data_IF_911292086523
#
_entry.id   IF_911292086523
#
_cell.length_a   1.000
_cell.length_b   1.000
_cell.length_c   1.000
_cell.angle_alpha   90.00
_cell.angle_beta   90.00
_cell.angle_gamma   90.00
#
_symmetry.space_group_name_H-M   'P 1'
#
loop_
_entity.id
_entity.type
_entity.pdbx_description
1 polymer ?
#
# COMPACT_ATOMS: atom_id res chain seq x y z
N UNK A 1 -1.70 29.37 -8.25
CA UNK A 1 -1.49 27.99 -8.07
C UNK A 1 0.10 27.88 -8.41
N UNK A 2 0.70 27.72 -7.27
CA UNK A 2 2.09 27.66 -7.24
C UNK A 2 2.21 26.27 -7.08
N UNK A 3 2.96 25.65 -8.43
CA UNK A 3 3.33 24.03 -7.96
C UNK A 3 5.00 24.09 -7.83
N UNK A 4 5.45 24.13 -6.22
CA UNK A 4 6.98 23.56 -6.58
C UNK A 4 7.20 22.50 -7.05
N UNK A 5 7.37 22.48 -8.04
CA UNK A 5 8.30 21.38 -8.74
C UNK A 5 9.53 20.81 -7.67
N UNK A 6 9.20 19.45 -6.67
CA UNK A 6 10.16 18.99 -5.81
C UNK A 6 10.99 18.04 -6.81
N UNK A 7 12.31 18.74 -6.52
CA UNK A 7 13.67 17.95 -7.05
C UNK A 7 12.82 16.12 -7.25
N UNK A 8 13.15 15.82 -8.58
CA UNK A 8 13.35 14.60 -9.13
C UNK A 8 13.69 13.33 -7.79
N UNK A 9 14.99 13.42 -7.21
CA UNK A 9 15.49 13.02 -5.76
C UNK A 9 14.79 12.59 -4.57
N UNK A 10 14.09 13.67 -4.27
CA UNK A 10 12.84 14.02 -3.52
C UNK A 10 11.48 13.20 -3.47
N UNK A 11 11.17 13.33 -4.72
CA UNK A 11 10.09 12.29 -5.35
C UNK A 11 10.34 10.48 -5.63
N UNK A 12 11.60 10.70 -5.85
CA UNK A 12 12.05 9.07 -5.57
C UNK A 12 12.65 8.12 -4.49
N UNK A 13 12.90 9.01 -3.56
CA UNK A 13 12.74 8.92 -2.01
C UNK A 13 11.80 8.99 -1.17
N UNK A 14 10.37 9.80 -1.25
CA UNK A 14 9.33 9.82 -0.84
C UNK A 14 8.25 8.33 -1.62
N UNK A 15 8.53 7.79 -2.93
CA UNK A 15 8.32 6.60 -3.53
C UNK A 15 8.84 5.14 -2.74
N UNK A 16 10.18 5.43 -2.82
CA UNK A 16 10.53 4.15 -1.95
C UNK A 16 10.56 4.12 -0.92
N UNK A 17 10.25 4.96 -0.42
CA UNK A 17 9.62 4.95 0.95
C UNK A 17 8.27 4.42 1.20
N UNK A 18 7.44 4.92 0.42
CA UNK A 18 5.96 4.18 0.15
C UNK A 18 6.06 3.14 -0.20
N UNK A 19 7.04 2.59 -1.48
CA UNK A 19 7.02 1.01 -1.54
C UNK A 19 7.43 0.69 -0.38
N UNK A 20 8.52 1.13 0.43
CA UNK A 20 9.21 -0.25 1.91
C UNK A 20 7.61 -0.08 2.41
N UNK A 21 6.93 0.96 2.87
CA UNK A 21 5.51 0.90 3.49
C UNK A 21 4.75 -0.56 2.75
N UNK A 22 4.43 -0.38 1.37
CA UNK A 22 3.98 -1.31 0.62
C UNK A 22 4.08 -2.99 0.77
N UNK A 23 5.62 -2.90 1.01
CA UNK A 23 5.89 -4.11 1.20
C UNK A 23 5.69 -4.87 2.05
N UNK A 24 5.84 -4.08 3.22
CA UNK A 24 5.39 -4.45 4.95
C UNK A 24 3.71 -4.58 4.85
N UNK A 25 2.66 -3.84 4.39
CA UNK A 25 1.23 -4.04 4.21
C UNK A 25 1.27 -5.12 3.38
N UNK A 26 1.49 -5.81 2.05
CA UNK A 26 2.03 -6.81 1.35
C UNK A 26 2.26 -8.16 1.90
N UNK A 27 3.32 -8.01 2.53
CA UNK A 27 3.77 -8.85 3.48
C UNK A 27 2.90 -9.64 4.32
N UNK A 28 2.33 -8.78 5.00
CA UNK A 28 1.28 -8.97 6.32
C UNK A 28 -0.14 -9.40 6.01
N UNK A 29 -0.60 -8.83 5.02
CA UNK A 29 -1.88 -9.52 3.63
C UNK A 29 -1.96 -10.95 3.31
N UNK A 30 -1.06 -10.89 3.14
CA UNK A 30 -0.30 -12.75 1.86
C UNK A 30 -0.50 -13.41 2.87
N UNK A 31 0.97 -13.05 3.90
CA UNK A 31 1.12 -14.50 5.11
C UNK A 31 0.32 -14.53 6.65
N UNK A 32 -0.95 -14.51 6.90
CA UNK A 32 -1.39 -14.68 7.65
C UNK A 32 -0.84 -15.21 8.90
N UNK A 33 -0.17 -16.12 8.98
CA UNK A 33 1.04 -16.86 9.98
C UNK A 33 2.20 -16.02 10.32
N UNK A 34 2.45 -14.87 9.39
CA UNK A 34 3.96 -14.02 9.27
C UNK A 34 3.58 -12.46 10.48
N UNK A 35 4.55 -12.63 11.66
CA UNK A 35 4.16 -11.72 12.83
C UNK A 35 4.92 -10.76 12.09
N UNK A 36 4.65 -9.44 13.10
CA UNK A 36 5.04 -8.30 12.94
C UNK A 36 6.88 -8.33 12.54
N UNK A 37 7.32 -8.57 13.69
CA UNK A 37 9.07 -8.85 13.94
C UNK A 37 9.70 -9.35 12.81
N UNK A 38 8.68 -10.64 12.11
CA UNK A 38 9.55 -11.30 10.91
C UNK A 38 9.23 -10.10 9.75
N UNK A 39 8.70 -9.19 9.81
CA UNK A 39 8.30 -8.64 8.04
C UNK A 39 9.56 -7.28 8.64
N UNK A 40 9.84 -6.93 9.91
CA UNK A 40 10.58 -5.85 10.17
C UNK A 40 12.26 -6.54 9.93
N UNK A 41 12.30 -7.82 10.23
CA UNK A 41 13.45 -7.78 10.13
C UNK A 41 14.08 -8.22 8.15
N UNK A 42 12.93 -8.67 7.65
CA UNK A 42 12.75 -8.81 6.67
C UNK A 42 12.48 -6.99 5.79
N UNK A 43 12.46 -6.30 6.02
CA UNK A 43 12.73 -4.82 5.38
C UNK A 43 13.49 -4.32 6.03
N UNK A 44 14.34 -4.67 7.11
CA UNK A 44 15.63 -3.99 8.09
C UNK A 44 15.07 -2.93 8.95
N UNK A 45 13.74 -2.92 9.27
CA UNK A 45 13.90 -1.68 10.03
C UNK A 45 13.12 -2.00 11.11
N UNK A 46 13.08 -1.10 12.30
CA UNK A 46 13.09 -0.88 13.75
C UNK A 46 11.63 -1.50 13.77
N UNK A 47 10.87 -2.69 14.72
CA UNK A 47 10.07 -3.27 14.89
C UNK A 47 8.74 -2.18 15.20
N UNK A 48 9.09 -1.41 15.87
CA UNK A 48 7.83 -0.31 16.33
C UNK A 48 7.52 0.04 15.00
N UNK A 49 8.06 0.89 14.26
CA UNK A 49 8.09 1.37 13.51
C UNK A 49 7.37 0.57 12.14
N UNK A 50 7.32 -0.60 12.00
CA UNK A 50 6.24 -1.53 10.98
C UNK A 50 4.82 -1.81 12.05
N UNK A 51 5.23 -2.01 13.20
CA UNK A 51 3.99 -2.16 14.15
C UNK A 51 3.12 -0.66 13.82
N UNK A 52 4.01 0.43 13.99
CA UNK A 52 2.91 1.68 13.96
C UNK A 52 2.38 1.56 12.32
N UNK A 53 3.12 1.25 11.47
CA UNK A 53 2.61 0.92 10.13
C UNK A 53 1.57 0.00 9.77
N UNK A 54 1.60 -0.72 10.03
CA UNK A 54 0.32 -2.27 10.10
C UNK A 54 -0.61 -1.62 11.19
N UNK A 55 -0.37 -0.74 12.20
CA UNK A 55 -1.81 -0.36 13.08
C UNK A 55 -2.78 0.62 12.74
N UNK A 56 -2.02 1.92 12.04
CA UNK A 56 -2.19 2.79 11.43
C UNK A 56 -2.83 2.59 10.09
N UNK A 57 -2.79 1.77 8.99
CA UNK A 57 -2.83 0.90 7.88
C UNK A 57 -4.02 0.49 8.56
N UNK A 58 -4.53 -0.36 9.35
CA UNK A 58 -5.63 -1.32 9.74
C UNK A 58 -6.99 -0.02 10.10
N UNK A 59 -6.43 0.57 11.02
CA UNK A 59 -7.47 1.78 11.74
C UNK A 59 -7.91 2.65 9.84
N UNK A 60 -7.42 2.50 8.75
CA UNK A 60 -7.49 3.29 7.55
C UNK A 60 -8.43 2.31 6.88
N UNK A 61 -7.95 1.35 6.90
CA UNK A 61 -8.41 0.31 5.80
C UNK A 61 -9.53 0.57 4.88
N UNK A 62 -10.46 0.88 5.16
CA UNK A 62 -11.70 0.36 4.52
C UNK A 62 -12.13 2.16 3.85
N UNK A 63 -11.59 2.86 4.04
CA UNK A 63 -11.28 4.30 3.62
C UNK A 63 -10.09 4.44 2.25
N UNK A 64 -9.06 3.82 2.74
CA UNK A 64 -8.11 3.08 1.61
C UNK A 64 -8.26 2.75 0.94
N UNK A 65 -9.10 1.45 1.16
CA UNK A 65 -10.02 0.58 -0.02
C UNK A 65 -11.00 1.17 -0.96
N UNK A 66 -11.79 2.24 -0.20
CA UNK A 66 -12.69 2.68 -0.94
C UNK A 66 -12.37 3.57 -2.17
N UNK A 67 -11.25 4.77 -1.78
CA UNK A 67 -10.77 5.90 -2.30
C UNK A 67 -9.82 4.74 -3.52
N UNK A 68 -9.18 3.99 -3.00
CA UNK A 68 -8.20 3.47 -3.94
C UNK A 68 -9.14 2.39 -4.90
N UNK A 69 -10.38 2.14 -5.01
CA UNK A 69 -11.13 1.65 -6.29
C UNK A 69 -11.95 2.54 -7.11
N UNK A 70 -12.01 3.58 -6.11
CA UNK A 70 -12.22 5.40 -7.21
C UNK A 70 -11.35 5.20 -8.31
N UNK A 71 -10.04 5.72 -7.34
CA UNK A 71 -8.98 5.79 -8.48
C UNK A 71 -9.01 4.74 -9.63
N UNK A 72 -8.86 3.10 -8.97
CA UNK A 72 -8.91 2.39 -10.49
C UNK A 72 -9.74 2.73 -11.14
N UNK A 73 -11.06 3.27 -11.09
CA UNK A 73 -11.97 3.33 -12.14
C UNK A 73 -11.30 4.41 -13.01
N UNK A 74 -10.85 5.49 -12.08
CA UNK A 74 -10.46 6.80 -12.87
C UNK A 74 -9.52 6.93 -13.75
N UNK A 75 -8.58 5.60 -13.36
CA UNK A 75 -7.03 6.10 -14.30
C UNK A 75 -6.87 4.74 -15.34
N UNK A 76 -8.03 4.01 -15.19
CA UNK A 76 -7.56 3.04 -15.87
C UNK A 76 -9.19 2.75 -17.06
N UNK A 77 -9.64 3.07 -18.09
CA UNK A 77 -10.76 2.98 -19.25
C UNK A 77 -11.37 1.62 -18.47
N UNK A 78 -10.99 0.43 -18.91
CA UNK A 78 -11.85 -0.99 -18.50
C UNK A 78 -10.53 -1.84 -17.16
N UNK A 79 -11.34 -1.26 -15.97
CA UNK A 79 -10.72 -1.74 -15.20
C UNK A 79 -10.58 -2.87 -14.64
N UNK A 80 -9.98 -3.80 -14.43
CA UNK A 80 -10.38 -5.09 -13.75
C UNK A 80 -10.54 -5.12 -12.45
N UNK A 81 -11.59 -5.46 -11.51
CA UNK A 81 -11.43 -5.32 -10.30
C UNK A 81 -11.10 -6.21 -9.50
N UNK A 82 -10.66 -6.49 -8.86
CA UNK A 82 -9.94 -7.07 -7.56
C UNK A 82 -10.71 -8.54 -6.98
N UNK A 83 -10.74 -9.31 -7.00
CA UNK A 83 -11.58 -10.18 -6.26
C UNK A 83 -11.24 -9.94 -4.59
N UNK A 84 -12.05 -9.99 -3.96
CA UNK A 84 -12.30 -10.22 -2.79
C UNK A 84 -11.06 -11.13 -1.51
N UNK A 85 -10.49 -10.49 -1.06
CA UNK A 85 -9.21 -11.28 -0.68
C UNK A 85 -9.28 -12.02 1.07
N UNK A 86 -10.51 -11.79 1.58
CA UNK A 86 -11.08 -12.07 2.48
C UNK A 86 -10.55 -11.54 3.44
N UNK A 87 -10.41 -9.87 3.50
CA UNK A 87 -10.54 -8.99 4.73
C UNK A 87 -10.17 -7.87 4.31
N UNK A 88 -10.71 -6.41 5.26
CA UNK A 88 -10.14 -5.06 4.63
C UNK A 88 -9.01 -4.85 4.50
N UNK A 89 -7.78 -5.32 5.28
CA UNK A 89 -7.08 -4.89 5.19
C UNK A 89 -6.18 -5.37 3.66
N UNK A 90 -6.71 -6.78 3.35
CA UNK A 90 -5.99 -7.19 2.64
C UNK A 90 -6.80 -6.65 1.05
N UNK A 91 -8.03 -6.63 1.18
CA UNK A 91 -8.74 -5.82 0.03
C UNK A 91 -8.28 -4.50 -0.84
N UNK A 92 -7.63 -3.65 0.64
CA UNK A 92 -6.96 -2.07 0.54
C UNK A 92 -5.74 -2.39 -0.29
N UNK A 93 -4.87 -3.66 0.28
CA UNK A 93 -3.59 -3.93 -0.45
C UNK A 93 -3.69 -4.22 -1.85
N UNK A 94 -4.21 -5.16 -2.01
CA UNK A 94 -5.06 -5.73 -3.52
C UNK A 94 -5.63 -5.00 -4.63
N UNK A 95 -5.90 -3.97 -4.07
CA UNK A 95 -6.74 -2.32 -4.89
C UNK A 95 -5.44 -1.19 -4.90
N UNK A 96 -4.25 -1.37 -4.04
CA UNK A 96 -3.58 -0.42 -4.41
C UNK A 96 -3.07 -0.96 -4.90
N UNK A 97 -2.65 -2.01 -5.43
CA UNK A 97 -1.35 -3.18 -6.38
C UNK A 97 -1.91 -3.01 -7.33
N UNK A 98 -3.30 -3.36 -7.67
CA UNK A 98 -4.11 -3.05 -8.83
C UNK A 98 -3.72 -1.41 -9.91
N UNK A 99 -3.88 -0.50 -8.97
CA UNK A 99 -3.85 1.12 -9.14
C UNK A 99 -2.31 1.13 -9.53
N UNK A 100 -0.91 0.28 -8.74
CA UNK A 100 0.10 0.41 -9.26
C UNK A 100 0.99 -0.54 -10.68
N UNK A 101 0.01 -1.31 -10.88
CA UNK A 101 -0.20 -1.89 -12.10
C UNK A 101 0.17 -1.23 -14.02
N UNK A 102 0.70 -1.91 -14.19
CA UNK A 102 0.49 -1.56 -16.24
C UNK A 102 -1.28 -1.48 -16.13
N UNK A 103 -1.28 -0.04 -16.62
CA UNK A 103 -2.50 -0.06 -17.04
C UNK A 103 -2.94 -0.42 -18.25
N UNK A 104 -3.92 -1.53 -18.42
CA UNK A 104 -3.98 -2.39 -20.04
C UNK A 104 -4.44 -1.31 -21.20
#
# INVERSE_FOLDING_TARGET
MTHVLLPVTALLRRADTAAVIVSALAAKALRRRVGFRRIAADLARPVETVRGWLRRFAERAEAVRSMFTVWLRAVDPDPVMPEPAGGVVADAVTVIAAVAGPFR
#
